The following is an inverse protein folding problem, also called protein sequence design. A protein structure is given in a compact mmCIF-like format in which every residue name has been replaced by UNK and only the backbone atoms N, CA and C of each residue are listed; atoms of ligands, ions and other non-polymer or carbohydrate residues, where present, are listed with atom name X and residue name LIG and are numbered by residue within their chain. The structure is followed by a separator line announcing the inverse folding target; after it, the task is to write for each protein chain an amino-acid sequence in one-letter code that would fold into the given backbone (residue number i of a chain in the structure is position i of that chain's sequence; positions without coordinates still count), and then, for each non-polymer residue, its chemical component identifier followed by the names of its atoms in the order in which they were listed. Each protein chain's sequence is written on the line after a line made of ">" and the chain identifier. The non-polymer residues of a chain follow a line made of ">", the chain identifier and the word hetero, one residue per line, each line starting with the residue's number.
data_IF_368036861581
#
_entry.id   IF_368036861581
#
_cell.length_a   1.000
_cell.length_b   1.000
_cell.length_c   1.000
_cell.angle_alpha   90.00
_cell.angle_beta   90.00
_cell.angle_gamma   90.00
#
_symmetry.space_group_name_H-M   'P 1'
#
loop_
_entity.id
_entity.type
_entity.pdbx_description
1 polymer ?
#
# COMPACT_ATOMS: atom_id res chain seq x y z
N UNK A 1 3.38 14.77 5.25
CA UNK A 1 2.04 14.18 3.87
C UNK A 1 1.44 15.25 3.85
N UNK A 2 0.62 15.37 2.37
CA UNK A 2 -0.30 16.56 2.43
C UNK A 2 -1.72 16.07 2.56
N UNK A 3 -2.15 14.66 2.78
CA UNK A 3 -3.40 14.42 3.20
C UNK A 3 -3.29 14.24 4.57
N UNK A 4 -3.98 14.71 5.28
CA UNK A 4 -4.03 14.87 6.49
C UNK A 4 -5.67 13.72 7.13
N UNK A 5 -4.55 12.41 7.53
CA UNK A 5 -5.82 10.99 8.10
C UNK A 5 -6.27 11.46 9.01
N UNK A 6 -5.51 12.16 9.88
CA UNK A 6 -5.96 12.20 11.62
C UNK A 6 -6.99 12.66 11.47
N UNK A 7 -7.87 13.97 10.45
CA UNK A 7 -9.24 14.43 10.22
C UNK A 7 -10.44 13.44 10.24
N UNK A 8 -10.22 12.14 9.82
CA UNK A 8 -11.48 10.89 9.40
C UNK A 8 -10.65 9.61 9.41
N UNK A 9 -9.53 9.75 10.64
CA UNK A 9 -9.27 8.22 10.64
C UNK A 9 -10.10 7.27 10.55
N UNK A 10 -10.98 7.06 11.67
CA UNK A 10 -11.92 5.70 12.31
C UNK A 10 -12.94 5.55 11.02
N UNK A 11 -13.44 6.77 10.11
CA UNK A 11 -14.34 6.95 8.83
C UNK A 11 -13.29 6.09 8.04
N UNK A 12 -12.44 6.40 7.55
CA UNK A 12 -11.48 5.80 6.91
C UNK A 12 -11.14 4.36 7.25
N UNK A 13 -10.53 4.43 8.37
CA UNK A 13 -10.31 2.77 9.17
C UNK A 13 -12.09 1.64 8.85
N UNK A 14 -12.76 2.60 9.43
CA UNK A 14 -14.16 1.61 9.17
C UNK A 14 -14.80 1.20 7.42
N UNK A 15 -14.06 2.63 6.80
CA UNK A 15 -14.75 1.82 5.22
C UNK A 15 -13.07 1.31 4.66
N UNK A 16 -12.25 1.23 5.14
CA UNK A 16 -11.18 0.09 4.82
C UNK A 16 -11.46 -1.45 5.12
N UNK A 17 -11.95 -1.68 6.57
CA UNK A 17 -12.12 -3.06 6.45
C UNK A 17 -13.61 -3.94 5.52
N UNK A 18 -14.67 -2.98 4.91
CA UNK A 18 -15.44 -3.56 3.97
C UNK A 18 -15.74 -3.29 2.82
N UNK A 19 -14.00 -2.43 1.98
CA UNK A 19 -14.40 -1.91 0.86
C UNK A 19 -14.06 -3.01 -0.22
N UNK A 20 -14.42 -2.75 -1.44
CA UNK A 20 -13.76 -3.85 -2.23
C UNK A 20 -12.13 -3.58 -2.80
N UNK A 21 -11.68 -2.88 -2.31
CA UNK A 21 -10.52 -1.77 -3.37
C UNK A 21 -9.64 -2.65 -2.25
N UNK A 22 -9.58 -2.05 -0.55
CA UNK A 22 -8.58 -2.71 0.32
C UNK A 22 -8.81 -4.10 0.84
N UNK A 23 -10.44 -4.24 1.31
CA UNK A 23 -10.19 -5.75 1.63
C UNK A 23 -10.39 -6.88 1.38
N UNK A 24 -11.15 -7.03 -0.33
CA UNK A 24 -11.34 -8.09 -1.24
C UNK A 24 -10.20 -7.75 -2.24
N UNK A 25 -9.42 -7.27 -2.32
CA UNK A 25 -8.68 -6.66 -3.41
C UNK A 25 -7.13 -6.56 -2.97
N UNK A 26 -6.47 -5.04 -2.46
CA UNK A 26 -5.58 -5.34 -2.00
C UNK A 26 -4.30 -5.96 -1.13
N UNK A 27 -5.56 -6.16 0.38
CA UNK A 27 -5.16 -6.71 1.49
C UNK A 27 -4.32 -8.68 1.10
N UNK A 28 -5.74 -8.94 0.72
CA UNK A 28 -5.48 -10.36 -0.04
C UNK A 28 -4.41 -10.54 -0.83
N UNK A 29 -4.20 -9.79 -1.86
CA UNK A 29 -3.16 -9.80 -2.68
C UNK A 29 -1.50 -9.88 -1.85
N UNK A 30 -1.35 -8.54 -1.46
CA UNK A 30 -0.23 -8.44 -0.74
C UNK A 30 0.10 -9.32 0.11
N UNK A 31 -1.25 -10.00 1.23
CA UNK A 31 -0.84 -11.43 1.79
C UNK A 31 -0.65 -12.98 0.70
N UNK A 32 -1.30 -12.71 -0.26
CA UNK A 32 -0.71 -14.27 -1.28
C UNK A 32 0.55 -13.85 -1.40
N UNK A 33 0.89 -12.56 -1.99
CA UNK A 33 2.66 -12.29 -2.76
C UNK A 33 3.84 -12.51 -1.40
N UNK A 34 3.36 -12.54 -0.35
CA UNK A 34 4.41 -12.41 0.00
C UNK A 34 4.59 -14.04 1.05
N UNK A 35 3.11 -14.40 0.45
CA UNK A 35 2.98 -16.12 0.78
C UNK A 35 3.13 -16.28 2.72
N UNK A 36 4.46 -17.51 2.75
CA UNK A 36 4.56 -17.64 4.21
C UNK A 36 5.13 -16.98 4.65
N UNK A 37 5.10 -16.26 5.56
CA UNK A 37 5.85 -15.72 6.67
C UNK A 37 5.94 -16.27 7.90
N UNK A 38 5.57 -17.22 8.03
CA UNK A 38 5.67 -17.41 9.75
C UNK A 38 7.37 -17.57 10.10
N UNK A 39 7.70 -17.00 11.32
CA UNK A 39 8.97 -16.64 12.23
C UNK A 39 9.69 -15.51 11.40
N UNK A 40 9.36 -14.63 10.62
CA UNK A 40 9.85 -13.49 9.58
C UNK A 40 9.32 -12.27 10.17
N UNK A 41 10.36 -11.20 10.26
CA UNK A 41 10.22 -10.23 10.64
C UNK A 41 9.60 -8.79 9.54
N UNK A 42 8.14 -8.54 9.82
CA UNK A 42 7.78 -8.36 8.66
C UNK A 42 7.58 -6.47 9.09
N UNK A 43 7.98 -5.34 8.39
CA UNK A 43 7.49 -3.81 8.25
C UNK A 43 6.50 -4.09 7.37
N UNK A 44 5.61 -3.34 8.07
CA UNK A 44 4.04 -1.98 7.31
C UNK A 44 4.81 -0.61 7.43
N UNK A 45 5.53 -0.01 5.79
CA UNK A 45 5.43 1.40 5.74
C UNK A 45 4.10 1.85 5.62
N UNK A 46 3.71 2.80 6.67
CA UNK A 46 2.22 3.52 5.98
C UNK A 46 0.84 2.53 6.21
N UNK A 47 1.32 1.55 8.01
CA UNK A 47 0.24 0.83 8.36
C UNK A 47 -0.78 1.05 8.25
N UNK A 48 -1.35 1.77 8.40
CA UNK A 48 -2.87 2.95 8.90
C UNK A 48 -3.26 2.24 10.23
N UNK A 49 -4.53 1.91 9.89
CA UNK A 49 -5.24 1.18 11.26
C UNK A 49 -4.57 -0.26 11.57
N UNK A 50 -3.33 -0.60 11.05
CA UNK A 50 -3.15 -1.97 10.88
C UNK A 50 -3.56 -2.85 10.67
N UNK A 51 -4.57 -3.22 9.29
CA UNK A 51 -5.16 -4.53 9.21
C UNK A 51 -4.18 -5.70 8.49
N UNK A 52 -3.38 -4.90 7.46
CA UNK A 52 -2.07 -6.02 7.23
C UNK A 52 -1.14 -6.52 8.48
N UNK A 53 -0.80 -5.80 9.04
CA UNK A 53 -0.18 -6.11 10.43
C UNK A 53 -0.85 -7.54 11.28
N UNK A 54 -2.29 -7.30 11.08
CA UNK A 54 -2.88 -8.18 11.82
C UNK A 54 -3.18 -9.59 11.20
N UNK A 55 -3.18 -9.68 9.98
CA UNK A 55 -3.34 -10.58 9.17
C UNK A 55 -2.00 -11.44 9.26
N UNK A 56 -0.66 -10.36 9.17
CA UNK A 56 0.36 -11.44 9.03
C UNK A 56 0.76 -11.49 10.35
N UNK A 57 0.32 -10.98 11.75
CA UNK A 57 0.08 -11.59 13.04
C UNK A 57 0.09 -13.28 13.01
N UNK A 58 -1.14 -13.17 12.34
CA UNK A 58 -2.12 -14.21 12.72
C UNK A 58 -1.46 -15.18 11.75
N UNK A 59 -0.95 -14.98 10.77
CA UNK A 59 0.29 -16.34 10.13
C UNK A 59 1.16 -16.03 10.75
N UNK A 60 1.86 -15.99 12.12
CA UNK A 60 3.01 -16.07 12.48
C UNK A 60 4.00 -15.19 12.62
N UNK A 61 3.95 -14.54 11.77
CA UNK A 61 4.93 -12.91 11.79
C UNK A 61 5.25 -12.36 12.65
N UNK A 62 6.79 -11.97 12.88
CA UNK A 62 7.40 -10.52 14.31
C UNK A 62 6.43 -9.76 13.08
N UNK A 63 5.82 -8.44 13.63
CA UNK A 63 5.11 -7.14 13.00
C UNK A 63 5.78 -6.12 13.29
N UNK A 64 6.44 -5.16 12.32
CA UNK A 64 6.26 -3.58 13.11
C UNK A 64 5.65 -2.76 12.42
N UNK A 65 5.39 -1.34 12.74
CA UNK A 65 4.89 -0.17 11.27
C UNK A 65 4.82 0.80 11.86
N UNK A 66 4.70 1.42 11.06
CA UNK A 66 5.00 3.14 11.17
C UNK A 66 3.60 3.66 10.07
N UNK A 67 3.16 5.04 10.66
CA UNK A 67 2.35 5.50 10.15
C UNK A 67 2.49 7.31 10.48
N UNK A 68 2.30 8.06 9.47
CA UNK A 68 2.62 9.63 9.55
C UNK A 68 1.02 10.35 10.36
N UNK A 69 -0.03 9.45 10.11
CA UNK A 69 -0.88 9.91 11.10
C UNK A 69 -1.54 9.17 12.58
N UNK A 70 -1.15 10.14 13.38
CA UNK A 70 -1.41 9.36 14.91
C UNK A 70 -2.23 8.63 15.03
N UNK A 71 -3.65 9.63 14.70
CA UNK A 71 -4.89 8.67 15.05
C UNK A 71 -4.85 7.32 14.52
N UNK A 72 -4.47 7.17 13.12
CA UNK A 72 -4.67 5.92 12.19
C UNK A 72 -3.41 4.65 13.77
N UNK A 73 -2.21 5.23 14.28
CA UNK A 73 -1.29 4.57 14.85
C UNK A 73 -2.51 4.16 16.36
N UNK A 74 -2.98 5.24 16.73
CA UNK A 74 -4.23 5.09 18.58
C UNK A 74 -5.00 3.82 17.91
N UNK A 75 -5.79 3.82 16.15
CA UNK A 75 -6.86 2.38 16.01
C UNK A 75 -5.74 0.97 15.80
N UNK A 76 -4.32 1.22 15.06
CA UNK A 76 -3.25 0.56 15.03
C UNK A 76 -3.17 -0.52 16.53
N UNK A 77 -2.72 0.45 17.78
CA UNK A 77 -2.92 0.02 18.44
C UNK A 77 -3.89 -0.71 19.61
N UNK A 78 -5.27 -0.22 19.38
CA UNK A 78 -5.91 -0.78 19.89
C UNK A 78 -6.59 -2.00 19.00
N UNK A 79 -6.38 -1.93 17.93
CA UNK A 79 -6.35 -3.52 17.10
C UNK A 79 -5.39 -4.33 17.21
N UNK A 80 -3.71 -4.41 17.21
CA UNK A 80 -2.69 -4.98 17.36
C UNK A 80 -1.89 -5.17 18.95
N UNK A 81 -2.72 -4.65 20.05
CA UNK A 81 -2.52 -4.42 21.50
C UNK A 81 -0.87 -3.79 21.38
N UNK A 82 -0.47 -4.11 23.14
CA UNK A 82 0.47 -2.89 23.23
C UNK A 82 2.04 -3.53 22.96
N UNK A 83 2.07 -4.75 22.30
CA UNK A 83 3.36 -5.77 22.19
C UNK A 83 3.73 -5.30 20.89
N UNK A 84 3.08 -4.84 19.93
CA UNK A 84 3.31 -4.31 18.29
C UNK A 84 4.26 -3.00 18.35
N UNK A 85 5.81 -3.18 17.38
CA UNK A 85 6.82 -1.66 17.45
C UNK A 85 5.77 -1.01 16.73
N UNK A 86 4.75 -0.01 17.13
CA UNK A 86 4.15 1.06 15.97
C UNK A 86 5.21 2.50 16.41
N UNK A 87 5.28 3.45 15.54
CA UNK A 87 6.23 4.68 15.33
C UNK A 87 5.66 5.18 14.74
N UNK A 88 5.25 6.76 14.57
CA UNK A 88 5.14 7.96 14.28
C UNK A 88 6.21 8.14 13.39
N UNK A 89 6.24 8.80 12.20
CA UNK A 89 7.07 8.78 11.24
C UNK A 89 6.62 8.91 9.91
N UNK A 90 6.93 9.99 9.51
CA UNK A 90 6.74 10.22 7.57
C UNK A 90 7.63 9.61 7.04
N UNK A 91 7.20 8.66 5.47
CA UNK A 91 7.21 8.09 4.61
C UNK A 91 8.75 8.72 3.98
N UNK A 92 8.50 9.65 3.70
CA UNK A 92 9.33 10.96 3.02
C UNK A 92 10.88 11.11 4.04
N UNK A 93 10.34 10.71 5.36
CA UNK A 93 12.18 11.12 6.22
C UNK A 93 12.57 9.87 7.11
N UNK A 94 13.78 9.27 6.95
CA UNK A 94 14.70 8.33 8.24
C UNK A 94 13.70 7.52 8.61
N UNK A 95 13.54 6.58 8.28
CA UNK A 95 12.60 5.59 9.11
C UNK A 95 13.24 5.02 10.70
N UNK A 96 12.76 4.75 11.16
CA UNK A 96 12.46 4.75 12.67
C UNK A 96 13.55 3.59 13.48
N UNK A 97 13.95 2.26 12.20
CA UNK A 97 14.60 1.02 12.17
C UNK A 97 16.19 0.80 11.89
N UNK A 98 16.37 -0.01 12.68
CA UNK A 98 18.08 -0.05 12.12
C UNK A 98 18.32 -0.92 10.82
N UNK A 99 19.15 -0.75 10.09
CA UNK A 99 19.85 -1.55 8.82
C UNK A 99 19.54 -3.18 9.11
N UNK A 100 19.11 -3.39 8.01
CA UNK A 100 18.78 -5.29 8.14
C UNK A 100 17.65 -5.68 9.10
N UNK A 101 16.77 -5.04 9.51
CA UNK A 101 16.20 -5.20 10.46
C UNK A 101 15.44 -6.36 9.96
N UNK A 102 14.68 -6.14 8.72
CA UNK A 102 13.37 -7.20 8.43
C UNK A 102 13.76 -7.86 7.10
N UNK A 103 12.90 -9.46 7.02
CA UNK A 103 12.81 -9.87 6.09
C UNK A 103 12.31 -9.58 5.56
N UNK A 104 11.25 -8.71 5.72
CA UNK A 104 9.98 -8.13 4.16
C UNK A 104 9.78 -7.16 4.53
N UNK A 105 9.38 -6.20 3.76
CA UNK A 105 8.46 -4.75 4.08
C UNK A 105 7.09 -4.88 2.95
N UNK A 106 6.03 -4.56 3.64
CA UNK A 106 5.25 -4.20 2.89
C UNK A 106 4.74 -2.44 2.89
N UNK A 107 4.71 -2.19 1.63
CA UNK A 107 4.32 -0.40 1.23
C UNK A 107 3.09 -0.65 0.50
N UNK A 108 2.00 -0.79 1.00
CA UNK A 108 0.78 -0.83 0.35
C UNK A 108 0.34 0.17 0.05
N UNK A 109 -0.74 1.06 -0.63
CA UNK A 109 -1.54 2.29 -0.99
C UNK A 109 -0.60 3.41 -0.48
N UNK A 110 1.09 3.61 -0.20
CA UNK A 110 1.40 4.45 0.52
C UNK A 110 2.44 5.68 -0.50
N UNK A 111 3.49 4.81 -1.67
CA UNK A 111 4.50 5.94 -2.47
C UNK A 111 3.72 6.96 -3.69
N UNK A 112 2.57 6.59 -3.88
CA UNK A 112 1.93 6.97 -4.98
C UNK A 112 1.16 8.60 -4.19
N UNK A 113 1.60 8.65 -2.73
CA UNK A 113 1.05 10.04 -2.32
C UNK A 113 2.38 11.04 -2.52
N UNK A 114 4.18 10.42 -2.72
CA UNK A 114 4.86 10.95 -3.02
C UNK A 114 5.13 10.92 -4.19
N UNK A 115 6.07 12.49 -4.36
CA UNK A 115 6.43 13.58 -5.79
C UNK A 115 8.34 12.45 -5.79
N UNK A 116 8.57 12.06 -5.04
CA UNK A 116 9.98 11.67 -4.97
C UNK A 116 9.93 10.24 -4.10
N UNK A 117 10.49 9.10 -4.66
CA UNK A 117 10.30 8.21 -4.26
C UNK A 117 12.06 7.67 -3.69
N UNK A 118 12.86 8.53 -4.08
CA UNK A 118 14.23 8.05 -3.96
C UNK A 118 14.68 8.03 -2.35
N UNK A 119 14.20 9.00 -1.65
CA UNK A 119 14.06 8.73 0.49
C UNK A 119 13.38 7.53 1.04
N UNK A 120 12.03 7.32 0.60
CA UNK A 120 11.92 6.19 0.78
C UNK A 120 12.02 5.24 0.37
N UNK A 121 12.45 4.46 -0.97
CA UNK A 121 13.16 3.46 -1.49
C UNK A 121 14.75 3.30 -1.29
N UNK A 122 15.21 4.05 -0.89
CA UNK A 122 16.70 3.74 0.32
C UNK A 122 16.42 3.70 1.66
N UNK A 123 15.61 3.87 2.05
CA UNK A 123 15.21 3.79 3.19
C UNK A 123 14.44 2.16 3.36
N UNK A 124 13.49 1.76 2.62
CA UNK A 124 13.14 0.72 2.27
C UNK A 124 14.15 -0.74 2.05
N UNK A 125 15.23 -0.10 1.04
CA UNK A 125 16.42 -0.90 0.79
C UNK A 125 17.51 -1.49 2.12
N UNK A 126 16.90 -0.04 2.97
CA UNK A 126 18.35 -0.12 3.92
C UNK A 126 18.08 -1.27 5.32
N UNK A 127 16.55 -1.02 5.41
CA UNK A 127 15.93 -1.61 6.79
C UNK A 127 15.70 -3.31 6.19
N UNK A 128 15.60 -3.56 4.84
CA UNK A 128 15.56 -4.85 4.53
C UNK A 128 17.29 -5.43 4.71
N UNK A 129 17.26 -6.84 5.44
CA UNK A 129 18.33 -7.49 5.26
C UNK A 129 18.87 -8.01 3.90
N UNK A 130 20.24 -7.97 3.66
CA UNK A 130 20.41 -8.98 2.26
C UNK A 130 19.83 -9.95 2.31
N UNK A 131 18.54 -10.13 0.63
CA UNK A 131 18.14 -11.37 -0.02
C UNK A 131 17.14 -11.00 0.74
N UNK A 132 16.61 -10.26 1.81
CA UNK A 132 15.08 -9.86 1.67
C UNK A 132 13.89 -9.01 0.73
N UNK A 133 12.94 -8.98 1.03
CA UNK A 133 11.59 -8.19 0.07
C UNK A 133 10.90 -7.23 0.42
N UNK A 134 10.67 -6.69 -0.61
CA UNK A 134 9.65 -5.76 -0.26
C UNK A 134 8.18 -6.16 -1.21
N UNK A 135 6.68 -5.69 -1.28
CA UNK A 135 5.53 -6.06 -1.63
C UNK A 135 5.00 -4.16 -1.85
N UNK A 136 5.13 -4.02 -2.56
CA UNK A 136 4.88 -2.53 -3.00
C UNK A 136 3.71 -2.47 -3.92
N UNK A 137 2.57 -1.97 -3.21
CA UNK A 137 1.18 -1.43 -3.93
C UNK A 137 1.15 0.13 -4.29
N UNK A 138 0.55 0.07 -5.58
CA UNK A 138 0.33 1.41 -6.14
C UNK A 138 -0.77 1.98 -6.97
N UNK A 139 -1.55 2.64 -7.25
CA UNK A 139 -2.27 3.24 -8.11
C UNK A 139 -2.06 2.87 -8.93
N UNK A 140 -2.56 2.31 -10.04
CA UNK A 140 -2.13 1.77 -11.09
C UNK A 140 -2.16 2.74 -12.23
N UNK A 141 -0.83 3.10 -13.11
CA UNK A 141 -1.29 4.42 -13.81
C UNK A 141 -1.87 4.49 -14.85
N UNK A 142 -2.16 3.27 -15.26
CA UNK A 142 -3.54 3.49 -16.56
C UNK A 142 -4.70 4.23 -16.11
N UNK A 143 -5.09 4.10 -14.73
CA UNK A 143 -6.41 4.59 -13.89
C UNK A 143 -6.34 5.72 -14.34
N UNK A 144 -5.43 6.91 -14.02
CA UNK A 144 -5.13 8.27 -14.15
C UNK A 144 -5.11 8.69 -15.75
N UNK A 145 -4.91 7.86 -16.72
CA UNK A 145 -5.20 8.02 -18.33
C UNK A 145 -6.20 7.66 -18.42
N UNK A 146 -7.09 6.98 -17.90
CA UNK A 146 -8.45 6.46 -18.20
C UNK A 146 -9.38 8.04 -17.41
N UNK A 147 -9.01 8.51 -16.75
CA UNK A 147 -9.60 9.10 -15.94
C UNK A 147 -9.32 10.39 -16.29
N UNK A 148 -8.19 10.68 -16.88
CA UNK A 148 -7.91 11.87 -17.69
C UNK A 148 -7.27 11.45 -19.23
N UNK A 149 -8.51 11.32 -20.37
CA UNK A 149 -7.92 10.86 -21.61
C UNK A 149 -7.04 11.96 -22.34
N UNK A 150 -6.93 13.47 -21.70
CA UNK A 150 -6.04 14.58 -22.42
C UNK A 150 -4.79 14.92 -21.82
N UNK A 151 -4.39 13.69 -20.47
CA UNK A 151 -3.22 14.42 -20.07
C UNK A 151 -2.28 13.50 -20.71
N UNK A 152 -0.99 14.05 -20.72
CA UNK A 152 0.21 13.16 -20.73
C UNK A 152 0.83 11.83 -19.96
N UNK A 153 0.63 10.89 -20.29
CA UNK A 153 0.59 9.54 -19.18
C UNK A 153 2.27 9.60 -18.85
N UNK A 154 3.30 10.20 -19.59
CA UNK A 154 4.26 10.15 -19.23
C UNK A 154 4.95 11.44 -18.41
N UNK A 155 3.83 12.15 -17.80
CA UNK A 155 4.26 12.97 -16.85
C UNK A 155 3.98 12.50 -15.54
N UNK A 156 5.06 12.95 -14.54
CA UNK A 156 4.73 12.92 -13.81
C UNK A 156 3.96 14.03 -12.68
N UNK A 157 2.61 13.60 -12.81
CA UNK A 157 1.56 14.85 -12.62
C UNK A 157 0.95 14.74 -11.17
N UNK A 158 0.33 15.25 -10.79
CA UNK A 158 -0.35 15.94 -9.14
C UNK A 158 -1.53 15.90 -9.74
N UNK A 159 -2.53 15.18 -8.43
CA UNK A 159 -4.09 15.13 -9.24
C UNK A 159 -4.67 15.07 -7.56
N UNK A 160 -5.84 15.00 -8.02
CA UNK A 160 -6.51 15.12 -6.30
C UNK A 160 -7.99 14.18 -6.52
N UNK A 161 -8.78 13.89 -6.01
CA UNK A 161 -9.73 13.04 -5.93
C UNK A 161 -10.24 13.12 -4.17
N UNK A 162 -11.97 13.60 -4.65
CA UNK A 162 -12.90 13.28 -3.66
C UNK A 162 -13.51 12.33 -3.14
N UNK A 163 -13.27 12.28 -1.93
CA UNK A 163 -14.14 10.75 -1.42
C UNK A 163 -15.18 10.92 -0.12
N UNK A 164 -15.92 9.90 0.29
CA UNK A 164 -16.63 10.23 1.25
C UNK A 164 -16.74 8.85 2.06
N UNK A 165 -16.08 8.99 3.42
CA UNK A 165 -15.76 8.10 4.35
C UNK A 165 -17.09 7.86 5.33
N UNK A 166 -18.08 7.14 5.58
CA UNK A 166 -18.64 7.34 6.49
C UNK A 166 -19.80 8.33 6.73
N UNK A 167 -19.53 9.31 5.48
CA UNK A 167 -20.47 10.25 5.25
C UNK A 167 -19.47 11.75 5.91
N UNK A 168 -17.96 11.42 5.94
CA UNK A 168 -16.95 12.33 5.80
C UNK A 168 -16.62 12.58 4.75
N UNK A 169 -16.31 14.24 4.46
CA UNK A 169 -15.68 14.59 2.80
C UNK A 169 -14.12 14.53 3.14
N UNK A 170 -13.48 14.19 2.28
CA UNK A 170 -11.94 14.22 2.19
C UNK A 170 -11.37 14.18 0.83
N UNK A 171 -10.55 14.87 0.44
CA UNK A 171 -9.87 15.45 -0.18
C UNK A 171 -8.52 14.70 -0.45
N UNK A 172 -8.27 13.45 -1.27
CA UNK A 172 -6.32 13.08 -1.29
C UNK A 172 -5.65 12.98 -2.68
N UNK A 173 -4.63 13.32 -2.53
CA UNK A 173 -4.09 13.96 -3.29
C UNK A 173 -2.70 13.02 -3.59
N UNK A 174 -2.61 13.02 -4.66
CA UNK A 174 -1.75 11.43 -5.52
C UNK A 174 -0.37 12.29 -6.32
N UNK A 175 0.36 11.55 -7.04
CA UNK A 175 1.20 12.07 -7.88
C UNK A 175 0.88 10.36 -8.88
N UNK A 176 0.21 10.90 -10.10
CA UNK A 176 0.86 9.56 -11.22
C UNK A 176 2.15 9.83 -11.55
N UNK A 177 2.17 8.88 -11.71
CA UNK A 177 4.11 8.00 -11.99
C UNK A 177 3.85 7.22 -13.33
N UNK A 178 4.43 7.21 -14.68
CA UNK A 178 3.67 6.26 -15.59
C UNK A 178 4.80 4.88 -15.04
N UNK A 179 4.60 3.88 -15.56
CA UNK A 179 5.35 2.64 -15.30
C UNK A 179 6.56 2.47 -15.52
N UNK A 180 7.16 3.13 -16.76
CA UNK A 180 8.94 3.21 -16.93
C UNK A 180 9.48 4.05 -15.39
N UNK A 181 9.03 5.13 -15.26
CA UNK A 181 9.50 5.98 -14.03
C UNK A 181 9.30 5.41 -13.11
N UNK A 182 7.78 4.41 -12.55
CA UNK A 182 8.17 3.36 -11.37
C UNK A 182 9.44 1.84 -11.48
N UNK A 183 9.43 1.58 -12.51
CA UNK A 183 10.07 0.77 -12.47
C UNK A 183 11.90 0.71 -12.73
N UNK A 184 12.33 2.47 -13.36
CA UNK A 184 13.76 2.98 -12.87
C UNK A 184 13.76 3.44 -11.38
N UNK A 185 12.81 3.83 -10.83
CA UNK A 185 12.85 4.17 -9.58
C UNK A 185 13.22 2.67 -8.45
N UNK A 186 12.44 2.01 -8.89
CA UNK A 186 12.84 0.70 -8.39
C UNK A 186 14.16 -0.14 -8.13
N UNK A 187 14.81 -0.16 -9.94
CA UNK A 187 15.85 -0.49 -10.18
C UNK A 187 17.49 0.33 -9.79
N UNK A 188 17.06 2.06 -9.72
CA UNK A 188 18.12 2.80 -8.80
C UNK A 188 18.51 2.31 -7.82
N UNK A 189 16.90 2.05 -7.27
CA UNK A 189 17.45 2.33 -5.43
C UNK A 189 18.06 0.61 -5.10
N UNK A 190 18.42 -0.24 -6.10
CA UNK A 190 19.27 -1.73 -5.56
C UNK A 190 18.01 -2.66 -5.39
N UNK A 191 16.82 -2.49 -6.37
CA UNK A 191 16.10 -3.71 -6.25
C UNK A 191 16.27 -4.51 -7.52
N UNK A 192 15.92 -5.58 -7.85
CA UNK A 192 14.97 -6.34 -8.47
C UNK A 192 13.73 -6.82 -8.52
N UNK A 193 13.45 -6.07 -9.87
CA UNK A 193 11.45 -6.05 -9.34
C UNK A 193 11.72 -7.92 -9.82
N UNK A 194 10.80 -8.48 -9.41
CA UNK A 194 10.93 -10.08 -9.32
C UNK A 194 9.40 -10.15 -9.71
N UNK A 195 8.30 -9.69 -9.83
CA UNK A 195 7.08 -9.62 -10.05
C UNK A 195 6.36 -8.39 -10.26
N UNK A 196 5.41 -8.13 -11.47
CA UNK A 196 4.64 -7.02 -11.51
C UNK A 196 3.27 -8.14 -11.94
N UNK A 197 2.43 -7.42 -10.80
CA UNK A 197 1.25 -8.35 -11.21
C UNK A 197 -0.16 -7.03 -10.99
N UNK A 198 -1.26 -8.05 -11.76
CA UNK A 198 -2.41 -7.24 -11.46
C UNK A 198 -3.62 -8.42 -10.77
N UNK A 199 -4.18 -8.69 -9.87
CA UNK A 199 -4.03 -9.70 -9.44
C UNK A 199 -5.54 -9.54 -9.28
N UNK A 200 -6.54 -10.64 -9.48
CA UNK A 200 -7.98 -10.35 -9.57
C UNK A 200 -8.56 -10.45 -7.69
N UNK A 201 -9.64 -9.80 -7.54
CA UNK A 201 -9.84 -9.43 -5.98
C UNK A 201 -10.10 -11.15 -5.71
N UNK A 202 -10.41 -10.82 -4.29
CA UNK A 202 -10.29 -12.28 -3.54
C UNK A 202 -11.88 -12.74 -3.74
N UNK A 203 -11.66 -14.65 -4.11
CA UNK A 203 -12.93 -14.80 -3.66
C UNK A 203 -14.14 -14.66 -2.97
N UNK A 204 -15.34 -14.44 -3.53
CA UNK A 204 -16.58 -14.14 -3.01
C UNK A 204 -16.63 -12.30 -3.35
N UNK A 205 -15.44 -11.92 -3.81
CA UNK A 205 -15.65 -10.38 -4.40
C UNK A 205 -16.68 -10.01 -4.86
N UNK A 206 -17.52 -10.78 -5.70
CA UNK A 206 -18.61 -10.29 -6.81
C UNK A 206 -19.42 -10.70 -6.30
N UNK A 207 -19.95 -11.64 -5.38
CA UNK A 207 -20.77 -11.66 -4.36
C UNK A 207 -21.21 -10.49 -3.85
N UNK A 208 -20.34 -10.35 -3.46
CA UNK A 208 -20.17 -9.09 -1.79
C UNK A 208 -20.25 -7.51 -2.68
N UNK A 209 -20.36 -7.29 -3.68
CA UNK A 209 -20.29 -6.13 -4.93
C UNK A 209 -20.24 -6.54 -5.93
N UNK A 210 -21.42 -6.87 -6.41
CA UNK A 210 -22.20 -6.74 -7.56
C UNK A 210 -22.40 -5.60 -8.51
N UNK A 211 -22.69 -4.51 -8.07
CA UNK A 211 -22.71 -3.38 -8.75
C UNK A 211 -21.34 -3.17 -9.29
N UNK A 212 -20.31 -3.31 -8.24
CA UNK A 212 -19.12 -2.72 -8.94
C UNK A 212 -18.57 -3.57 -10.21
N UNK A 213 -18.52 -4.53 -10.42
CA UNK A 213 -17.91 -6.05 -11.31
C UNK A 213 -19.13 -6.35 -12.60
N UNK A 214 -20.01 -4.84 -12.56
CA UNK A 214 -21.51 -5.20 -13.17
C UNK A 214 -20.76 -5.15 -14.90
N UNK A 215 -21.52 -4.24 -15.58
CA UNK A 215 -21.39 -3.99 -17.67
C UNK A 215 -19.87 -3.70 -17.35
N UNK A 216 -19.53 -2.80 -16.51
CA UNK A 216 -17.57 -2.45 -17.07
C UNK A 216 -16.85 -3.56 -17.47
N UNK A 217 -16.82 -4.71 -16.19
CA UNK A 217 -16.08 -5.85 -16.29
C UNK A 217 -16.24 -6.55 -17.53
N UNK A 218 -17.65 -6.46 -18.17
CA UNK A 218 -17.86 -7.65 -19.30
C UNK A 218 -17.86 -9.07 -18.94
N UNK A 219 -17.76 -9.18 -17.74
CA UNK A 219 -17.93 -11.08 -16.88
C UNK A 219 -16.63 -11.14 -16.85
N UNK A 220 -15.45 -10.30 -17.09
CA UNK A 220 -14.07 -10.68 -16.08
C UNK A 220 -13.55 -10.67 -14.85
N UNK A 221 -12.95 -11.49 -13.99
CA UNK A 221 -12.64 -11.56 -12.95
C UNK A 221 -11.84 -10.59 -12.43
N UNK A 222 -10.90 -10.27 -13.34
CA UNK A 222 -9.88 -9.09 -13.28
C UNK A 222 -10.56 -7.63 -12.56
N UNK A 223 -10.04 -7.30 -12.01
CA UNK A 223 -10.39 -5.47 -11.61
C UNK A 223 -8.50 -4.64 -11.36
N UNK A 224 -8.94 -4.10 -12.43
CA UNK A 224 -8.16 -2.72 -12.69
C UNK A 224 -7.88 -1.72 -12.15
N UNK A 225 -7.51 -1.64 -10.78
CA UNK A 225 -7.21 -0.55 -9.87
C UNK A 225 -5.64 -0.35 -9.40
N UNK A 226 -5.08 -1.35 -8.93
CA UNK A 226 -4.04 -0.83 -8.27
C UNK A 226 -2.67 -2.00 -9.50
N UNK A 227 -1.70 -1.57 -8.79
CA UNK A 227 -0.35 -2.38 -9.60
C UNK A 227 0.48 -2.72 -8.73
N UNK A 228 0.83 -3.91 -8.49
CA UNK A 228 1.60 -4.85 -7.44
C UNK A 228 2.82 -4.87 -8.10
N UNK A 229 3.67 -4.78 -7.16
CA UNK A 229 5.44 -5.03 -6.99
C UNK A 229 5.75 -6.35 -6.13
N UNK A 230 6.61 -6.84 -6.09
CA UNK A 230 7.58 -7.97 -5.55
C UNK A 230 9.21 -7.66 -6.03
N UNK A 231 9.82 -6.66 -5.04
CA UNK A 231 11.13 -6.49 -5.51
C UNK A 231 12.03 -7.06 -4.26
N UNK A 232 13.16 -7.48 -5.23
CA UNK A 232 14.12 -8.13 -3.60
C UNK A 232 15.41 -7.59 -3.82
N UNK A 233 15.77 -7.30 -2.54
CA UNK A 233 17.04 -6.38 -2.43
C UNK A 233 17.99 -7.29 -2.34
N UNK A 234 18.79 -6.68 -3.63
CA UNK A 234 20.04 -7.30 -3.94
C UNK A 234 21.52 -6.89 -3.51
#
# INVERSE_FOLDING_TARGET
>A
MENDYDAFAEAYAAENEQSLVNAYYARPAVLELLGDVAGRRVLDAGCGAGPVLADLRARGATVAGFDASAAMLDLARERLGPDVALRLADLAEPWPYPDGAFDDVVACLVLHYLRDWSAPLAELRRVLRPGGRAVVVVNHPIIYKLAHPEADYFALTRWSDEYTFAGQHAVLTYWHRPLAAMTAAFTSAGFRISVIDEPPPAPGARERFPHEFGEQLRGREAFLCFLFFVLDAV
#
